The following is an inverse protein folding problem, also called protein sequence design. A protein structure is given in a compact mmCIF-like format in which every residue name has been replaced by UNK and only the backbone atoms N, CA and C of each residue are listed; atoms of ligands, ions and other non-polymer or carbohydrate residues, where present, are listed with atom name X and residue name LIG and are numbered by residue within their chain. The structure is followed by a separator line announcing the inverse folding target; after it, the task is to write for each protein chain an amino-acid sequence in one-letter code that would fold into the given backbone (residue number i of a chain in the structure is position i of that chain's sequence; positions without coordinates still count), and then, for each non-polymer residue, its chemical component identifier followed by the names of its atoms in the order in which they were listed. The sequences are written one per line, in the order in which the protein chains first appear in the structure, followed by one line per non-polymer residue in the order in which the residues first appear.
data_IF_551768727808
#
_entry.id   IF_551768727808
#
_cell.length_a   1.000
_cell.length_b   1.000
_cell.length_c   1.000
_cell.angle_alpha   90.00
_cell.angle_beta   90.00
_cell.angle_gamma   90.00
#
_symmetry.space_group_name_H-M   'P 1'
#
loop_
_entity.id
_entity.type
_entity.pdbx_description
1 polymer ?
#
# COMPACT_ATOMS: atom_id res chain seq x y z
N UNK A 1 30.01 6.83 10.56
CA UNK A 1 28.82 7.70 10.02
C UNK A 1 28.02 7.14 8.75
N UNK A 2 27.46 6.32 8.60
CA UNK A 2 26.74 5.14 7.52
C UNK A 2 25.89 6.72 6.52
N UNK A 3 26.33 7.10 5.88
CA UNK A 3 25.53 8.11 4.95
C UNK A 3 24.15 7.48 4.15
N UNK A 4 22.82 7.17 5.22
CA UNK A 4 21.80 6.89 3.93
C UNK A 4 21.77 7.95 2.78
N UNK A 5 21.94 7.32 1.74
CA UNK A 5 22.23 8.07 0.38
C UNK A 5 20.57 7.81 0.19
N UNK A 6 19.57 8.89 0.62
CA UNK A 6 18.18 8.81 0.43
C UNK A 6 18.03 9.69 -0.64
N UNK A 7 17.95 8.43 -1.20
CA UNK A 7 17.02 8.82 -3.22
C UNK A 7 15.69 8.95 -2.90
N UNK A 8 15.23 10.16 -3.32
CA UNK A 8 13.88 9.99 -3.40
C UNK A 8 13.47 9.47 -4.62
N UNK A 9 12.44 9.08 -4.58
CA UNK A 9 11.91 8.04 -5.42
C UNK A 9 10.53 8.12 -5.71
N UNK A 10 10.37 8.89 -7.34
CA UNK A 10 9.29 9.49 -7.58
C UNK A 10 8.14 7.83 -7.67
N UNK A 11 7.13 7.33 -7.13
CA UNK A 11 6.53 6.81 -7.87
C UNK A 11 5.14 6.82 -8.85
N UNK A 12 4.45 6.69 -9.99
CA UNK A 12 3.29 6.66 -10.22
C UNK A 12 2.15 6.11 -9.32
N UNK A 13 0.75 6.29 -9.91
CA UNK A 13 -0.10 5.93 -8.99
C UNK A 13 -0.74 4.57 -9.75
N UNK A 14 -0.37 3.87 -10.70
CA UNK A 14 -0.13 2.51 -11.60
C UNK A 14 1.08 1.67 -10.34
N UNK A 15 2.26 2.12 -10.41
CA UNK A 15 3.47 1.47 -9.52
C UNK A 15 2.75 1.40 -8.48
N UNK A 16 2.13 2.28 -7.68
CA UNK A 16 2.06 1.77 -6.45
C UNK A 16 0.80 1.15 -6.15
N UNK A 17 -0.16 1.21 -7.20
CA UNK A 17 -0.92 -0.05 -7.34
C UNK A 17 -0.82 -1.47 -7.35
N UNK A 18 0.48 -1.29 -8.15
CA UNK A 18 0.71 -2.94 -8.35
C UNK A 18 1.69 -3.30 -7.00
N UNK A 19 2.00 -2.44 -6.22
CA UNK A 19 2.90 -2.71 -5.11
C UNK A 19 2.06 -3.22 -3.87
N UNK A 20 0.29 -2.52 -4.21
CA UNK A 20 -0.50 -2.91 -3.54
C UNK A 20 -0.82 -4.52 -3.84
N UNK A 21 -1.39 -4.05 -5.15
CA UNK A 21 -1.68 -5.74 -5.30
C UNK A 21 -0.41 -6.84 -5.39
N UNK A 22 0.55 -6.83 -5.52
CA UNK A 22 1.99 -7.61 -5.41
C UNK A 22 1.96 -7.89 -3.96
N UNK A 23 1.64 -7.31 -2.88
CA UNK A 23 2.14 -7.59 -1.55
C UNK A 23 0.39 -7.79 -1.09
N UNK A 24 -0.55 -7.38 -1.65
CA UNK A 24 -1.68 -8.13 -0.80
C UNK A 24 -1.70 -9.54 -1.70
N UNK A 25 -1.68 -9.86 -2.59
CA UNK A 25 -1.61 -11.29 -3.20
C UNK A 25 -0.52 -12.51 -2.40
N UNK A 26 0.85 -11.37 -2.39
CA UNK A 26 1.78 -12.70 -1.37
C UNK A 26 1.52 -12.95 -0.23
N UNK A 27 0.75 -11.92 0.48
CA UNK A 27 1.07 -12.12 2.07
C UNK A 27 -0.83 -12.34 2.71
N UNK A 28 -1.65 -12.47 1.68
CA UNK A 28 -2.84 -12.64 2.15
C UNK A 28 -3.55 -13.27 1.27
N UNK A 29 -3.16 -13.51 -0.02
CA UNK A 29 -3.41 -14.77 -1.40
C UNK A 29 -4.87 -14.09 -1.73
N UNK A 30 -4.90 -12.37 -1.63
CA UNK A 30 -6.10 -11.97 -2.47
C UNK A 30 -5.97 -10.86 -3.10
N UNK A 31 -6.48 -10.05 -4.20
CA UNK A 31 -6.52 -8.95 -4.68
C UNK A 31 -6.09 -7.28 -3.91
N UNK A 32 -5.11 -6.83 -4.38
CA UNK A 32 -4.99 -5.29 -3.64
C UNK A 32 -6.35 -4.40 -4.04
N UNK A 33 -7.11 -4.74 -4.19
CA UNK A 33 -8.79 -4.08 -4.33
C UNK A 33 -9.33 -4.68 -3.42
N UNK A 34 -9.11 -5.49 -3.37
CA UNK A 34 -9.82 -6.90 -1.86
C UNK A 34 -9.39 -6.51 -1.03
N UNK A 35 -8.41 -6.25 -0.72
CA UNK A 35 -7.38 -5.65 0.79
C UNK A 35 -7.84 -4.13 1.03
N UNK A 36 -8.50 -3.54 0.33
CA UNK A 36 -8.86 -2.23 0.33
C UNK A 36 -10.15 -1.95 0.78
N UNK A 37 -11.06 -2.62 -0.14
CA UNK A 37 -12.27 -2.92 0.29
C UNK A 37 -12.66 -3.55 1.73
N UNK A 38 -11.34 -4.51 2.19
CA UNK A 38 -11.84 -5.18 3.78
C UNK A 38 -11.35 -4.43 4.93
N UNK A 39 -10.51 -3.20 4.24
CA UNK A 39 -9.79 -2.34 5.37
C UNK A 39 -10.68 -1.51 5.54
N UNK A 40 -11.22 -0.74 4.26
CA UNK A 40 -12.56 0.02 4.56
C UNK A 40 -13.80 -0.51 5.14
N UNK A 41 -13.72 -1.88 5.58
CA UNK A 41 -14.86 -2.14 5.93
C UNK A 41 -14.51 -2.80 7.27
N UNK A 42 -13.25 -2.64 7.80
CA UNK A 42 -13.12 -3.04 9.26
C UNK A 42 -12.83 -4.31 9.60
N UNK A 43 -12.92 -4.97 8.19
CA UNK A 43 -12.72 -6.82 8.31
C UNK A 43 -11.34 -7.56 8.00
N UNK A 44 -10.43 -6.87 7.97
CA UNK A 44 -9.06 -7.23 8.10
C UNK A 44 -8.81 -7.92 9.30
N UNK A 45 -8.11 -9.18 9.17
CA UNK A 45 -7.33 -9.57 10.74
C UNK A 45 -6.50 -8.96 11.14
N UNK A 46 -5.90 -9.01 10.40
CA UNK A 46 -4.44 -8.46 11.17
C UNK A 46 -3.79 -7.63 10.27
N UNK A 47 -3.97 -6.01 10.81
CA UNK A 47 -3.69 -5.03 10.12
C UNK A 47 -1.74 -4.87 9.81
N UNK A 48 -1.03 -5.52 10.97
CA UNK A 48 0.45 -5.65 10.67
C UNK A 48 1.09 -5.87 9.47
N UNK A 49 0.75 -6.90 9.66
CA UNK A 49 0.71 -7.70 7.75
C UNK A 49 0.92 -7.17 6.80
N UNK A 50 0.21 -5.91 6.46
CA UNK A 50 -0.51 -4.98 5.43
C UNK A 50 -0.40 -3.46 5.47
N UNK A 51 0.25 -3.56 6.73
CA UNK A 51 0.29 -1.93 7.07
C UNK A 51 0.93 -0.56 6.12
N UNK A 52 2.37 -1.21 5.74
CA UNK A 52 3.15 -0.86 4.64
C UNK A 52 1.85 -0.49 3.58
N UNK A 53 1.44 -1.47 3.03
CA UNK A 53 0.31 -1.55 1.63
C UNK A 53 -0.86 -0.45 2.22
N UNK A 54 -0.82 -0.53 3.44
CA UNK A 54 -2.23 0.53 3.62
C UNK A 54 -1.49 1.96 3.47
N UNK A 55 -0.73 2.27 3.91
CA UNK A 55 0.24 3.78 4.32
C UNK A 55 0.57 3.84 2.48
N UNK A 56 0.69 2.98 1.62
CA UNK A 56 0.51 3.42 0.21
C UNK A 56 -0.57 3.49 -0.26
N UNK A 57 -1.54 2.96 0.27
CA UNK A 57 -3.30 3.25 -0.32
C UNK A 57 -3.65 4.72 0.19
N UNK A 58 -2.84 5.23 1.12
CA UNK A 58 -3.28 6.41 2.03
C UNK A 58 -3.02 7.64 1.10
N UNK A 59 -1.31 7.70 0.08
CA UNK A 59 -1.00 8.03 -0.22
C UNK A 59 -1.37 9.21 -1.58
N UNK A 60 -2.28 7.96 -2.06
CA UNK A 60 -3.23 7.92 -3.38
C UNK A 60 -4.58 8.42 -2.88
N UNK A 61 -5.06 8.37 -1.93
CA UNK A 61 -6.16 9.22 -1.51
C UNK A 61 -6.04 10.68 -1.21
N UNK A 62 -4.67 11.15 -0.69
CA UNK A 62 -4.32 12.15 -0.05
C UNK A 62 -3.97 13.05 -2.01
N UNK A 63 -3.42 12.63 -2.35
CA UNK A 63 -3.82 13.00 -4.08
C UNK A 63 -4.68 12.98 -4.93
N UNK A 64 -5.54 12.56 -4.16
CA UNK A 64 -6.97 12.80 -4.79
C UNK A 64 -8.06 13.48 -4.40
N UNK A 65 -7.48 13.70 -3.25
CA UNK A 65 -8.33 15.21 -2.44
C UNK A 65 -7.48 16.82 -2.85
N UNK A 66 -6.69 16.96 -3.17
CA UNK A 66 -5.60 18.13 -3.65
C UNK A 66 -6.10 18.63 -5.13
#
# INVERSE_FOLDING_TARGET
MVQVNESEVELSREEILGLIDEGARHRLGIRGEELLELYHRGQLRDLGEVADLLVLATLLEDQAAA
#
